data_IF_411653049229
#
_entry.id   IF_411653049229
#
_cell.length_a   1.000
_cell.length_b   1.000
_cell.length_c   1.000
_cell.angle_alpha   90.00
_cell.angle_beta   90.00
_cell.angle_gamma   90.00
#
_symmetry.space_group_name_H-M   'P 1'
#
loop_
_entity.id
_entity.type
_entity.pdbx_description
1 polymer ?
#
# COMPACT_ATOMS: atom_id res chain seq x y z
N UNK A 1 12.69 6.00 -2.89
CA UNK A 1 10.44 6.16 -2.98
C UNK A 1 10.08 4.53 -3.13
N UNK A 2 9.06 4.03 -2.47
CA UNK A 2 8.09 3.24 -2.95
C UNK A 2 7.26 3.58 -4.25
N UNK A 3 7.37 2.42 -4.94
CA UNK A 3 6.88 2.21 -6.50
C UNK A 3 6.07 1.09 -6.80
N UNK A 4 4.76 1.32 -7.06
CA UNK A 4 3.87 0.47 -8.16
C UNK A 4 3.56 0.54 -9.18
N UNK A 5 4.53 -0.41 -9.86
CA UNK A 5 3.95 -0.76 -11.32
C UNK A 5 2.52 -0.90 -11.61
N UNK A 6 1.89 -0.41 -12.60
CA UNK A 6 0.06 -0.31 -12.90
C UNK A 6 -0.40 0.02 -11.67
N UNK A 7 0.28 0.83 -10.64
CA UNK A 7 -0.87 1.04 -9.39
C UNK A 7 -2.30 1.20 -9.81
N UNK A 8 -3.06 1.62 -10.55
CA UNK A 8 -4.42 1.97 -10.56
C UNK A 8 -5.04 0.03 -10.17
N UNK A 9 -4.44 -0.45 -11.47
CA UNK A 9 -4.72 -2.05 -11.17
C UNK A 9 -4.35 -2.85 -9.91
N UNK A 10 -3.75 -2.52 -9.29
CA UNK A 10 -3.06 -3.76 -8.08
C UNK A 10 -3.01 -2.56 -6.72
N UNK A 11 -3.92 -1.62 -7.34
CA UNK A 11 -3.78 -0.92 -5.72
C UNK A 11 -4.41 -1.38 -4.51
N UNK A 12 -5.79 -2.21 -4.83
CA UNK A 12 -6.31 -2.34 -3.71
C UNK A 12 -5.98 -4.29 -3.14
N UNK A 13 -5.11 -4.89 -3.86
CA UNK A 13 -4.58 -5.35 -3.40
C UNK A 13 -2.91 -5.18 -2.56
N UNK A 14 -2.00 -4.69 -3.30
CA UNK A 14 -1.43 -4.24 -2.41
C UNK A 14 -1.38 -2.87 -1.28
N UNK A 15 -2.04 -2.20 -1.61
CA UNK A 15 -2.28 -0.83 -0.91
C UNK A 15 -1.59 0.28 -0.99
N UNK A 16 -1.26 0.99 -0.16
CA UNK A 16 0.08 1.99 -0.16
C UNK A 16 0.68 2.12 0.90
N UNK A 17 1.77 2.81 0.86
CA UNK A 17 2.96 3.65 2.40
C UNK A 17 2.61 4.84 1.80
N UNK A 18 2.78 5.45 3.51
CA UNK A 18 3.41 6.74 3.77
C UNK A 18 3.66 6.98 5.15
N UNK A 19 4.34 8.41 5.49
CA UNK A 19 5.03 8.60 6.18
C UNK A 19 4.18 8.66 8.02
N UNK A 20 4.86 7.93 8.31
CA UNK A 20 3.96 7.50 9.63
C UNK A 20 3.40 8.77 10.62
N UNK A 21 1.70 8.96 11.19
CA UNK A 21 1.42 9.60 11.50
C UNK A 21 2.08 10.16 12.94
N UNK A 22 1.97 11.14 13.92
CA UNK A 22 1.95 11.65 14.94
C UNK A 22 1.67 10.44 16.37
N UNK A 23 0.32 10.29 15.61
CA UNK A 23 -0.79 9.02 16.84
C UNK A 23 0.00 7.88 16.52
N UNK A 24 0.16 7.07 15.56
CA UNK A 24 0.66 6.17 15.05
C UNK A 24 2.07 6.24 15.67
N UNK A 25 2.66 7.10 15.18
CA UNK A 25 4.19 7.28 15.90
C UNK A 25 4.00 6.69 17.57
N UNK A 26 3.25 7.36 18.29
CA UNK A 26 3.29 7.29 19.74
C UNK A 26 3.17 5.93 20.26
N UNK A 27 1.97 5.09 19.49
CA UNK A 27 1.67 3.74 19.39
C UNK A 27 2.75 2.35 19.03
N UNK A 28 3.59 2.66 17.62
CA UNK A 28 3.96 1.93 17.40
C UNK A 28 5.64 1.68 18.31
N UNK A 29 5.54 2.39 18.84
CA UNK A 29 7.42 2.19 20.02
C UNK A 29 8.53 2.36 19.95
N UNK A 30 8.52 1.55 18.42
CA UNK A 30 9.60 1.49 18.26
C UNK A 30 9.81 1.89 16.83
N UNK A 31 9.15 2.72 16.57
CA UNK A 31 8.83 3.50 14.94
C UNK A 31 10.00 5.34 14.71
N UNK A 32 10.36 5.47 13.98
CA UNK A 32 11.16 6.98 13.80
C UNK A 32 9.96 7.95 13.12
N UNK A 33 9.93 8.53 13.05
CA UNK A 33 9.40 9.61 12.51
C UNK A 33 9.71 9.96 11.01
N UNK A 34 10.72 9.57 10.44
CA UNK A 34 10.99 9.42 8.90
C UNK A 34 10.74 7.67 8.37
N UNK A 35 10.15 6.78 8.93
CA UNK A 35 9.50 5.89 8.46
C UNK A 35 8.23 5.91 7.51
N UNK A 36 8.08 5.07 6.68
CA UNK A 36 6.89 4.65 6.25
C UNK A 36 5.98 3.49 6.48
N UNK A 37 5.09 3.32 6.80
CA UNK A 37 4.04 2.39 7.14
C UNK A 37 2.96 2.80 6.32
N UNK A 38 2.52 1.14 5.76
CA UNK A 38 1.39 0.50 5.41
C UNK A 38 0.24 0.78 5.65
N UNK A 39 -1.15 1.66 5.11
CA UNK A 39 -1.78 1.43 5.35
C UNK A 39 -3.27 0.84 5.06
N UNK A 40 -2.96 -0.13 4.15
CA UNK A 40 -4.37 -1.00 3.10
C UNK A 40 -3.03 -2.24 2.84
N UNK A 41 -4.29 -3.21 2.24
CA UNK A 41 -3.55 -4.56 1.09
C UNK A 41 -2.57 -5.01 2.00
N UNK A 42 -1.56 -5.81 1.29
CA UNK A 42 -0.37 -6.00 1.52
C UNK A 42 0.76 -5.39 2.49
N UNK A 43 0.60 -4.07 2.07
CA UNK A 43 1.58 -3.02 2.82
C UNK A 43 1.31 -2.75 4.14
N UNK A 44 -0.05 -3.27 4.86
CA UNK A 44 -0.49 -2.92 6.01
C UNK A 44 -0.09 -4.38 6.60
N UNK A 45 -0.99 -5.21 5.62
CA UNK A 45 -1.23 -7.14 6.51
C UNK A 45 0.47 -7.17 7.09
N UNK A 46 1.19 -7.15 5.96
CA UNK A 46 2.89 -7.72 5.76
C UNK A 46 3.72 -6.67 6.74
N UNK A 47 3.60 -5.75 6.97
CA UNK A 47 4.05 -4.48 7.83
C UNK A 47 5.59 -4.64 8.35
N UNK A 48 5.08 -5.96 9.30
CA UNK A 48 6.20 -6.32 10.22
C UNK A 48 7.12 -7.17 9.02
N UNK A 49 6.84 -7.56 8.00
CA UNK A 49 7.81 -8.28 6.99
C UNK A 49 8.57 -7.65 6.29
N UNK A 50 8.24 -6.89 5.86
CA UNK A 50 8.64 -5.83 4.24
C UNK A 50 9.22 -4.26 5.22
N UNK A 51 9.22 -3.91 6.19
CA UNK A 51 9.95 -3.11 6.94
C UNK A 51 11.20 -2.98 6.99
N UNK A 52 11.27 -4.28 8.37
CA UNK A 52 12.56 -4.61 8.05
C UNK A 52 12.83 -4.00 9.88
N UNK A 53 14.32 -3.45 9.92
CA UNK A 53 14.83 -2.77 10.91
C UNK A 53 16.01 -1.18 10.50
N UNK A 54 15.13 -0.60 10.81
CA UNK A 54 16.62 0.80 10.32
C UNK A 54 17.69 1.19 11.23
N UNK A 55 18.92 1.37 10.97
CA UNK A 55 20.44 1.45 11.10
C UNK A 55 20.06 2.71 11.98
N UNK A 56 20.27 2.98 13.13
CA UNK A 56 20.64 3.65 13.95
C UNK A 56 21.83 4.05 14.92
N UNK A 57 22.11 5.29 15.21
CA UNK A 57 23.30 5.83 15.50
C UNK A 57 23.30 6.75 16.90
N UNK A 58 24.11 6.69 17.60
CA UNK A 58 24.32 7.83 18.81
C UNK A 58 25.14 8.23 18.95
N UNK A 59 25.04 9.74 18.08
CA UNK A 59 26.26 10.71 18.10
C UNK A 59 26.35 11.79 19.21
N UNK A 60 27.71 11.68 20.07
CA UNK A 60 27.93 13.23 20.62
C UNK A 60 28.28 13.81 19.45
N UNK A 61 28.16 14.96 19.42
CA UNK A 61 28.41 16.82 18.45
C UNK A 61 28.94 17.45 19.11
N UNK A 62 29.90 18.01 18.76
CA UNK A 62 30.14 19.31 19.44
C UNK A 62 29.09 20.39 18.91
N UNK A 63 29.47 22.19 19.31
CA UNK A 63 28.82 23.04 19.01
C UNK A 63 28.99 23.70 17.52
N UNK A 64 29.54 22.74 16.94
CA UNK A 64 29.97 22.76 15.04
C UNK A 64 29.48 21.88 14.98
N UNK A 65 28.42 21.18 15.26
CA UNK A 65 28.49 19.61 14.39
C UNK A 65 29.21 18.17 14.11
N UNK A 66 30.64 18.45 15.20
CA UNK A 66 31.49 17.57 14.59
C UNK A 66 31.10 16.63 15.87
N UNK A 67 31.46 15.01 15.26
CA UNK A 67 31.44 14.15 15.89
C UNK A 67 32.63 13.93 16.88
N UNK A 68 32.39 13.62 17.68
CA UNK A 68 33.47 13.81 19.08
C UNK A 68 33.39 12.06 19.52
N UNK A 69 31.92 11.54 19.46
CA UNK A 69 31.98 9.88 19.90
C UNK A 69 30.32 9.58 19.02
N UNK A 70 30.94 8.21 19.28
CA UNK A 70 29.51 7.38 18.69
C UNK A 70 29.17 6.45 20.29
N UNK A 71 27.83 6.35 20.41
CA UNK A 71 27.90 5.69 22.16
C UNK A 71 27.33 4.55 21.55
N UNK A 72 26.43 4.21 20.82
CA UNK A 72 25.45 3.01 20.60
C UNK A 72 24.96 2.90 18.76
N UNK A 73 25.46 1.83 18.01
CA UNK A 73 25.22 1.74 16.80
C UNK A 73 24.59 0.35 16.77
N UNK A 74 23.33 0.33 15.85
CA UNK A 74 22.57 -0.88 15.56
C UNK A 74 22.49 -0.66 14.02
N UNK A 75 22.77 -1.91 13.54
CA UNK A 75 23.28 -2.39 12.25
C UNK A 75 21.55 -2.26 11.65
N UNK A 76 21.48 -1.92 10.49
CA UNK A 76 19.74 -2.27 10.04
C UNK A 76 19.25 -3.43 9.46
N UNK A 77 18.25 -3.85 9.36
CA UNK A 77 17.87 -5.39 8.73
C UNK A 77 17.04 -5.19 7.94
N UNK A 78 17.21 -5.28 6.52
CA UNK A 78 16.35 -5.00 4.99
C UNK A 78 15.38 -5.96 5.58
N UNK A 79 14.23 -5.19 5.13
CA UNK A 79 13.32 -6.07 5.05
C UNK A 79 12.79 -7.54 4.02
N UNK A 80 11.97 -8.32 4.16
CA UNK A 80 11.82 -9.63 3.56
C UNK A 80 10.62 -8.90 1.62
N UNK A 81 11.32 -9.78 1.04
CA UNK A 81 10.50 -10.09 0.31
C UNK A 81 9.86 -10.75 -0.17
N UNK A 82 8.05 -10.65 -0.23
CA UNK A 82 6.82 -11.17 -0.20
C UNK A 82 6.45 -11.81 -1.57
N UNK A 83 6.33 -12.65 -2.21
CA UNK A 83 5.90 -13.32 -3.54
C UNK A 83 4.64 -13.48 -3.29
N UNK A 84 3.71 -13.15 -3.98
CA UNK A 84 1.91 -13.71 -4.08
C UNK A 84 1.63 -14.24 -5.21
N UNK A 85 0.45 -14.83 -4.70
CA UNK A 85 -0.21 -15.60 -5.80
C UNK A 85 -0.62 -15.11 -7.31
N UNK A 86 -0.89 -13.87 -6.98
CA UNK A 86 -1.08 -13.06 -7.84
C UNK A 86 -0.31 -12.79 -9.19
N UNK A 87 -0.95 -13.09 -10.74
CA UNK A 87 -0.42 -13.50 -11.60
C UNK A 87 -1.06 -11.90 -12.49
N UNK A 88 0.33 -10.75 -12.71
CA UNK A 88 0.11 -9.73 -13.15
C UNK A 88 -0.34 -9.72 -14.80
N UNK A 89 -0.34 -11.01 -15.22
CA UNK A 89 -0.68 -10.76 -16.73
C UNK A 89 -2.02 -10.96 -16.68
N UNK A 90 -2.67 -11.57 -15.79
CA UNK A 90 -4.30 -12.27 -15.79
C UNK A 90 -4.74 -10.87 -15.11
N UNK A 91 -3.89 -10.22 -13.87
CA UNK A 91 -4.67 -8.78 -13.34
C UNK A 91 -4.68 -8.00 -14.15
N UNK A 92 -3.82 -7.79 -15.05
CA UNK A 92 -4.35 -6.71 -16.31
C UNK A 92 -5.17 -6.99 -17.09
N UNK A 93 -5.49 -7.91 -17.94
CA UNK A 93 -6.34 -8.92 -18.64
C UNK A 93 -7.95 -8.46 -18.22
N UNK A 94 -7.97 -9.03 -16.40
CA UNK A 94 -9.03 -8.92 -16.05
C UNK A 94 -9.66 -7.44 -15.59
N UNK A 95 -8.96 -6.62 -15.44
CA UNK A 95 -9.23 -5.24 -15.31
C UNK A 95 -9.42 -4.79 -16.19
N UNK A 96 -8.98 -4.90 -17.57
CA UNK A 96 -9.19 -3.94 -18.60
C UNK A 96 -10.59 -4.62 -19.05
N UNK A 97 -10.71 -5.84 -19.26
CA UNK A 97 -11.95 -6.60 -19.62
C UNK A 97 -13.29 -6.19 -18.44
N UNK A 98 -12.80 -6.22 -17.03
CA UNK A 98 -14.13 -5.74 -16.50
C UNK A 98 -14.23 -4.08 -16.78
N UNK A 99 -13.41 -2.65 -16.96
CA UNK A 99 -13.51 -1.64 -17.30
C UNK A 99 -14.53 -1.68 -18.76
N UNK A 100 -13.93 -2.51 -19.80
CA UNK A 100 -14.71 -2.22 -21.07
C UNK A 100 -16.13 -3.07 -20.44
N UNK A 101 -16.62 -3.70 -19.68
CA UNK A 101 -17.93 -4.53 -19.44
C UNK A 101 -18.86 -3.18 -19.00
N UNK A 102 -18.13 -2.67 -17.41
CA UNK A 102 -18.57 -1.60 -16.36
C UNK A 102 -19.02 -0.19 -17.80
N UNK A 103 -18.25 -0.02 -18.64
CA UNK A 103 -18.37 0.78 -19.85
C UNK A 103 -19.63 0.61 -20.58
N UNK A 104 -19.84 -0.76 -20.82
CA UNK A 104 -20.69 -0.97 -22.17
C UNK A 104 -21.85 -1.31 -21.13
N UNK A 105 -22.13 -1.88 -20.09
CA UNK A 105 -23.23 -2.06 -19.43
C UNK A 105 -23.85 -0.30 -18.79
N UNK A 106 -22.76 0.73 -18.73
CA UNK A 106 -23.12 1.90 -18.36
C UNK A 106 -23.58 1.70 -16.83
N UNK A 107 -22.86 1.18 -15.96
CA UNK A 107 -22.79 1.11 -14.13
C UNK A 107 -20.95 1.86 -13.97
N UNK A 108 -21.16 1.73 -12.47
CA UNK A 108 -19.81 2.77 -11.90
C UNK A 108 -19.42 1.70 -11.74
N UNK A 109 -19.60 1.01 -10.86
CA UNK A 109 -18.64 -0.15 -9.97
C UNK A 109 -19.06 -1.75 -10.74
N UNK A 110 -17.38 -2.69 -10.19
CA UNK A 110 -17.56 -3.90 -10.39
C UNK A 110 -16.22 -4.76 -9.67
N UNK A 111 -16.55 -5.45 -9.36
CA UNK A 111 -15.64 -6.43 -8.72
C UNK A 111 -15.45 -7.95 -10.00
N UNK A 112 -13.99 -8.16 -10.00
CA UNK A 112 -14.12 -9.52 -10.36
C UNK A 112 -12.81 -10.30 -9.75
N UNK A 113 -13.26 -11.81 -8.98
CA UNK A 113 -12.04 -12.48 -8.49
C UNK A 113 -11.39 -13.58 -9.34
N UNK A 114 -10.62 -14.01 -9.53
CA UNK A 114 -10.15 -15.31 -9.93
C UNK A 114 -9.25 -16.12 -8.99
N UNK A 115 -9.66 -16.75 -8.85
CA UNK A 115 -9.44 -17.91 -7.85
C UNK A 115 -9.25 -19.47 -8.51
N UNK A 116 -8.18 -20.68 -8.22
CA UNK A 116 -7.84 -21.57 -8.30
C UNK A 116 -8.71 -22.14 -7.10
N UNK A 117 -9.46 -22.97 -7.67
CA UNK A 117 -10.92 -24.06 -6.63
C UNK A 117 -10.02 -24.84 -5.90
N UNK A 118 -8.86 -25.46 -6.50
CA UNK A 118 -8.37 -26.31 -5.97
C UNK A 118 -7.50 -25.96 -5.01
N UNK A 119 -6.59 -25.24 -5.08
CA UNK A 119 -5.81 -24.49 -4.43
C UNK A 119 -6.55 -23.44 -2.73
N UNK A 120 -7.21 -22.44 -3.37
CA UNK A 120 -8.00 -21.15 -2.77
C UNK A 120 -7.00 -20.31 -3.29
N UNK A 121 -6.02 -20.34 -4.24
CA UNK A 121 -4.72 -19.11 -4.34
C UNK A 121 -5.86 -18.03 -5.08
N UNK A 122 -5.78 -16.52 -4.89
CA UNK A 122 -6.54 -15.78 -5.74
C UNK A 122 -5.34 -15.20 -6.90
N UNK A 123 -5.73 -15.25 -7.92
CA UNK A 123 -4.75 -15.21 -9.09
C UNK A 123 -5.33 -14.13 -9.71
N UNK A 124 -6.24 -13.30 -9.38
CA UNK A 124 -6.59 -11.99 -9.71
C UNK A 124 -7.97 -11.22 -9.26
N UNK A 125 -7.58 -10.02 -8.32
CA UNK A 125 -8.73 -9.60 -7.81
C UNK A 125 -8.81 -7.78 -7.79
N UNK A 126 -9.68 -7.73 -8.86
CA UNK A 126 -10.02 -6.18 -9.13
C UNK A 126 -11.75 -5.34 -8.29
N UNK A 127 -11.00 -4.46 -8.18
CA UNK A 127 -12.46 -3.90 -7.53
C UNK A 127 -12.29 -2.50 -8.27
N UNK A 128 -13.46 -1.98 -8.91
CA UNK A 128 -13.39 -0.73 -9.67
C UNK A 128 -14.27 0.35 -9.26
N UNK A 129 -14.87 1.50 -8.94
CA UNK A 129 -13.22 2.34 -9.83
C UNK A 129 -11.54 1.75 -8.61
N UNK A 130 -10.95 2.29 -9.14
CA UNK A 130 -9.66 2.12 -8.30
C UNK A 130 -8.83 3.34 -8.46
N UNK A 131 -7.97 3.42 -7.60
CA UNK A 131 -6.74 4.63 -7.08
C UNK A 131 -5.60 4.50 -7.71
N UNK A 132 -4.60 5.60 -8.01
CA UNK A 132 -3.02 5.48 -8.07
C UNK A 132 -2.44 5.35 -6.65
N UNK A 133 -1.81 4.23 -6.18
CA UNK A 133 -1.07 4.24 -5.05
C UNK A 133 0.29 4.46 -4.54
N UNK A 134 0.94 5.28 -5.71
CA UNK A 134 1.81 5.88 -6.05
C UNK A 134 1.70 7.57 -5.18
N UNK A 135 0.72 7.92 -5.76
CA UNK A 135 0.36 9.25 -5.04
C UNK A 135 0.78 9.58 -3.62
N UNK A 136 0.45 8.36 -2.67
CA UNK A 136 0.66 8.29 -1.14
C UNK A 136 2.17 7.86 -1.00
N UNK A 137 3.04 7.43 -2.07
CA UNK A 137 4.32 7.05 -1.66
C UNK A 137 5.49 7.70 -1.71
N UNK A 138 5.29 8.97 -1.97
CA UNK A 138 5.71 10.28 -2.27
C UNK A 138 5.16 11.36 -0.72
N UNK A 139 4.03 11.26 -0.41
CA UNK A 139 3.59 12.30 0.59
C UNK A 139 2.49 12.92 -0.51
N UNK A 140 1.24 12.23 -0.41
CA UNK A 140 0.08 12.88 -1.35
C UNK A 140 -0.04 14.63 -1.00
N UNK A 141 -0.82 15.50 -1.89
CA UNK A 141 -1.40 16.65 -1.84
C UNK A 141 -2.35 16.81 -0.98
N UNK A 142 -3.19 17.46 -0.11
CA UNK A 142 -4.01 17.44 0.65
C UNK A 142 -5.36 17.68 -0.25
N UNK A 143 -5.15 18.53 -1.40
CA UNK A 143 -6.45 18.74 -2.43
C UNK A 143 -6.94 17.18 -2.86
N UNK A 144 -5.39 16.66 -3.67
CA UNK A 144 -5.75 15.25 -4.39
C UNK A 144 -6.46 13.92 -3.44
N UNK A 145 -5.68 14.40 -2.02
CA UNK A 145 -6.28 13.29 -1.45
C UNK A 145 -7.81 13.35 -0.70
N UNK A 146 -8.56 14.59 -0.68
CA UNK A 146 -9.53 14.95 -0.15
C UNK A 146 -10.60 14.82 -1.94
N UNK A 147 -9.98 15.00 -3.18
CA UNK A 147 -10.76 14.51 -4.24
C UNK A 147 -11.27 13.00 -3.98
N UNK A 148 -9.93 12.12 -3.07
CA UNK A 148 -10.32 10.77 -3.23
C UNK A 148 -11.40 10.20 -2.35
N UNK A 149 -11.71 11.04 -1.04
CA UNK A 149 -12.14 10.70 -0.22
C UNK A 149 -13.78 11.27 -0.61
N UNK A 150 -13.61 12.19 -1.00
CA UNK A 150 -15.23 12.89 -1.20
C UNK A 150 -15.63 12.64 -2.63
N UNK A 151 -15.20 11.48 -3.07
CA UNK A 151 -15.21 10.92 -4.39
C UNK A 151 -16.57 10.08 -4.19
N UNK A 152 -17.80 10.50 -4.65
CA UNK A 152 -19.27 9.58 -4.50
C UNK A 152 -18.99 7.67 -4.92
N UNK A 153 -17.88 7.77 -5.96
CA UNK A 153 -17.81 6.57 -6.36
C UNK A 153 -16.38 5.68 -5.58
N UNK A 154 -16.03 6.03 -4.54
CA UNK A 154 -15.09 5.64 -3.40
C UNK A 154 -14.37 4.66 -4.10
N UNK A 155 -13.09 5.37 -4.64
CA UNK A 155 -12.31 4.49 -5.80
C UNK A 155 -11.62 3.88 -4.36
N UNK A 156 -10.90 4.32 -3.40
CA UNK A 156 -10.12 3.83 -1.69
C UNK A 156 -11.26 2.84 -1.09
N UNK A 157 -12.17 2.54 -1.52
CA UNK A 157 -13.01 1.39 -0.91
C UNK A 157 -12.91 0.37 -1.69
N UNK A 158 -11.87 -0.86 -1.31
CA UNK A 158 -11.87 -2.41 -1.77
C UNK A 158 -13.40 -3.22 -1.50
N UNK A 159 -14.14 -2.80 -2.94
CA UNK A 159 -15.09 -3.61 -2.60
C UNK A 159 -15.18 -5.34 -2.96
N UNK A 160 -13.93 -5.67 -3.09
CA UNK A 160 -14.04 -7.30 -3.54
C UNK A 160 -13.68 -8.17 -1.86
N UNK A 161 -13.10 -7.04 -0.85
CA UNK A 161 -13.09 -8.03 0.34
C UNK A 161 -14.07 -7.28 1.35
N UNK A 162 -14.81 -6.15 1.45
CA UNK A 162 -15.55 -5.20 2.17
C UNK A 162 -16.97 -4.35 1.45
N UNK A 163 -17.08 -5.04 0.25
CA UNK A 163 -18.03 -5.08 -0.51
C UNK A 163 -19.69 -5.98 -0.08
N UNK A 164 -21.03 -5.56 0.64
CA UNK A 164 -21.47 -6.44 0.91
C UNK A 164 -22.51 -6.25 -0.22
N UNK A 165 -23.14 -7.42 -1.20
CA UNK A 165 -24.03 -7.99 -2.19
C UNK A 165 -25.27 -8.90 -1.89
N UNK A 166 -26.06 -8.90 -2.17
CA UNK A 166 -27.20 -10.02 -2.24
C UNK A 166 -26.39 -10.97 -3.02
N UNK A 167 -26.40 -12.05 -2.96
CA UNK A 167 -25.99 -13.51 -3.34
C UNK A 167 -27.03 -13.89 -4.54
#
# INVERSE_FOLDING_TARGET
MRRYPDGPIFSHILGYVSQIGPEELKQCGNCFYFEKVGHSGIESTYQKILRGQPQTQDLKVDAHGQILKIFNQQQGIAGQSLVVSIDASLQRFVAKTLQQKISDLKIKHGVAIVQDPQTGQILAMISLPSYDNNLFSGGIENKVYQDLIDDPQKPLFNRAIAGLYPP
#
